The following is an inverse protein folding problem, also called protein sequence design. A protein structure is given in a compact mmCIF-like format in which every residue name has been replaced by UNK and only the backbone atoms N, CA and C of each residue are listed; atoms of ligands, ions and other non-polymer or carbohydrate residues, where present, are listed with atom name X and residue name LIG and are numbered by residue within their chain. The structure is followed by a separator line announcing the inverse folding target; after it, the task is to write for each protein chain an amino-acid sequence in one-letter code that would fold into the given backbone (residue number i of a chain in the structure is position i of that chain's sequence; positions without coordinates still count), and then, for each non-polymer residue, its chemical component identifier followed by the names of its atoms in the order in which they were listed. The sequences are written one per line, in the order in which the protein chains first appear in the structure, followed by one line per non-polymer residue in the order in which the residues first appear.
data_IF_078628876533
#
_entry.id   IF_078628876533
#
_cell.length_a   1.000
_cell.length_b   1.000
_cell.length_c   1.000
_cell.angle_alpha   90.00
_cell.angle_beta   90.00
_cell.angle_gamma   90.00
#
_symmetry.space_group_name_H-M   'P 1'
#
loop_
_entity.id
_entity.type
_entity.pdbx_description
1 polymer ?
#
# COMPACT_ATOMS: atom_id res chain seq x y z
N UNK A 1 -26.45 -8.53 -43.00
CA UNK A 1 -27.57 -7.93 -44.07
C UNK A 1 -27.15 -6.52 -44.45
N UNK A 2 -26.69 -6.16 -45.34
CA UNK A 2 -26.61 -4.55 -46.01
C UNK A 2 -26.48 -4.89 -47.91
N UNK A 3 -26.86 -3.95 -48.40
CA UNK A 3 -27.25 -4.29 -49.53
C UNK A 3 -26.28 -4.40 -51.19
N UNK A 4 -26.77 -5.33 -51.78
CA UNK A 4 -25.94 -4.84 -53.35
C UNK A 4 -26.15 -3.72 -54.12
N UNK A 5 -25.21 -3.33 -54.11
CA UNK A 5 -25.82 -1.71 -55.31
C UNK A 5 -25.51 -2.51 -56.98
N UNK A 6 -26.69 -2.17 -57.49
CA UNK A 6 -26.38 -2.56 -59.13
C UNK A 6 -25.52 -1.31 -59.88
N UNK A 7 -25.28 -1.89 -61.02
CA UNK A 7 -24.76 -1.22 -61.86
C UNK A 7 -25.86 -0.35 -62.62
N UNK A 8 -25.15 1.06 -62.79
CA UNK A 8 -26.23 1.92 -63.61
C UNK A 8 -26.23 1.62 -65.35
N UNK A 9 -27.62 1.95 -66.14
CA UNK A 9 -28.00 1.82 -67.18
C UNK A 9 -27.33 3.13 -68.01
N UNK A 10 -26.47 3.00 -68.52
CA UNK A 10 -26.06 3.96 -69.73
C UNK A 10 -26.22 3.99 -71.12
N UNK A 11 -27.82 4.92 -71.40
CA UNK A 11 -28.26 5.12 -72.77
C UNK A 11 -26.90 5.24 -73.57
N UNK A 12 -27.13 4.57 -74.89
CA UNK A 12 -25.67 5.36 -75.94
C UNK A 12 -26.97 5.41 -77.59
N UNK A 13 -27.20 6.33 -78.05
CA UNK A 13 -27.81 6.31 -78.89
C UNK A 13 -27.75 5.47 -80.26
N UNK A 14 -28.33 5.23 -81.35
CA UNK A 14 -27.95 4.89 -82.56
C UNK A 14 -27.98 5.69 -83.79
N UNK A 15 -26.52 5.62 -84.17
CA UNK A 15 -26.23 6.14 -85.50
C UNK A 15 -26.62 5.42 -86.91
N UNK A 16 -27.63 6.32 -87.65
CA UNK A 16 -28.19 5.84 -88.78
C UNK A 16 -26.85 5.08 -89.83
N UNK A 17 -27.67 4.04 -90.27
CA UNK A 17 -27.01 3.36 -91.86
C UNK A 17 -26.75 4.82 -93.04
N UNK A 18 -25.52 4.69 -93.47
CA UNK A 18 -25.34 5.22 -94.77
C UNK A 18 -23.99 4.88 -95.05
N UNK A 19 -23.55 4.07 -96.33
CA UNK A 19 -22.82 4.00 -97.01
C UNK A 19 -21.25 2.91 -96.98
N UNK A 20 -21.07 2.24 -98.08
CA UNK A 20 -19.95 1.72 -98.68
C UNK A 20 -19.01 0.42 -97.82
N UNK A 21 -20.09 -1.07 -97.98
CA UNK A 21 -19.03 -1.65 -98.80
C UNK A 21 -17.43 -1.43 -98.54
N UNK A 22 -17.06 -2.06 -97.71
CA UNK A 22 -15.46 -2.79 -97.19
C UNK A 22 -15.89 -4.06 -96.59
N UNK A 23 -15.72 -5.14 -96.93
CA UNK A 23 -16.04 -6.57 -96.87
C UNK A 23 -14.82 -6.82 -96.25
N UNK A 24 -13.75 -6.32 -95.42
CA UNK A 24 -12.58 -6.71 -94.19
C UNK A 24 -12.46 -8.04 -93.91
N UNK A 25 -12.38 -8.50 -94.81
CA UNK A 25 -12.84 -10.44 -94.59
C UNK A 25 -11.25 -9.93 -93.71
N UNK A 26 -10.84 -10.29 -92.52
CA UNK A 26 -9.76 -10.57 -91.61
C UNK A 26 -9.10 -12.25 -92.51
N UNK A 27 -7.82 -11.89 -92.76
CA UNK A 27 -7.57 -13.37 -93.78
C UNK A 27 -7.47 -14.35 -92.70
N UNK A 28 -7.92 -16.01 -92.94
CA UNK A 28 -8.12 -16.96 -92.09
C UNK A 28 -6.62 -16.95 -90.86
N UNK A 29 -5.90 -16.80 -92.05
CA UNK A 29 -4.67 -16.56 -90.50
C UNK A 29 -4.69 -15.86 -89.39
N UNK A 30 -5.51 -14.86 -89.46
CA UNK A 30 -5.40 -13.84 -88.17
C UNK A 30 -6.40 -14.19 -87.04
N UNK A 31 -7.98 -15.05 -87.63
CA UNK A 31 -8.78 -16.51 -86.61
C UNK A 31 -7.49 -17.12 -86.09
N UNK A 32 -7.07 -17.56 -86.73
CA UNK A 32 -5.83 -18.90 -85.92
C UNK A 32 -5.10 -18.55 -85.74
N UNK A 33 -4.49 -17.53 -85.11
CA UNK A 33 -3.47 -16.34 -84.90
C UNK A 33 -4.10 -16.25 -82.87
N UNK A 34 -5.40 -15.92 -83.07
CA UNK A 34 -6.05 -15.05 -82.08
C UNK A 34 -6.29 -16.34 -81.13
N UNK A 35 -6.93 -17.46 -81.99
CA UNK A 35 -7.56 -18.92 -81.36
C UNK A 35 -6.16 -19.40 -80.32
N UNK A 36 -4.72 -19.47 -81.58
CA UNK A 36 -3.28 -20.02 -80.47
C UNK A 36 -2.98 -18.84 -79.26
N UNK A 37 -3.04 -17.64 -79.21
CA UNK A 37 -3.53 -16.70 -78.47
C UNK A 37 -4.12 -17.23 -76.84
N UNK A 38 -5.10 -16.59 -77.31
CA UNK A 38 -6.57 -17.20 -76.46
C UNK A 38 -5.90 -18.70 -76.00
N UNK A 39 -5.85 -19.68 -76.61
CA UNK A 39 -5.12 -20.89 -76.21
C UNK A 39 -4.30 -21.14 -74.91
N UNK A 40 -3.28 -19.65 -75.31
CA UNK A 40 -2.22 -20.13 -74.15
C UNK A 40 -2.47 -19.28 -73.04
N UNK A 41 -3.54 -18.36 -73.44
CA UNK A 41 -3.95 -17.32 -72.23
C UNK A 41 -4.56 -18.20 -71.15
N UNK A 42 -5.52 -19.11 -71.66
CA UNK A 42 -6.06 -20.00 -70.80
C UNK A 42 -5.52 -20.80 -70.04
N UNK A 43 -4.30 -21.13 -70.71
CA UNK A 43 -3.44 -22.07 -70.24
C UNK A 43 -2.81 -21.64 -68.93
N UNK A 44 -2.23 -20.38 -69.32
CA UNK A 44 -1.82 -19.18 -68.12
C UNK A 44 -2.66 -19.28 -66.83
N UNK A 45 -3.69 -19.10 -67.38
CA UNK A 45 -4.96 -18.73 -66.37
C UNK A 45 -5.34 -20.25 -65.50
N UNK A 46 -5.16 -21.63 -66.45
CA UNK A 46 -5.05 -22.40 -65.27
C UNK A 46 -3.97 -22.74 -64.42
N UNK A 47 -2.93 -22.43 -65.24
CA UNK A 47 -1.31 -22.83 -64.07
C UNK A 47 -1.69 -21.52 -62.70
N UNK A 48 -1.78 -20.08 -63.27
CA UNK A 48 -2.13 -19.36 -62.17
C UNK A 48 -2.87 -19.84 -60.93
N UNK A 49 -4.51 -20.21 -61.50
CA UNK A 49 -5.74 -21.15 -60.64
C UNK A 49 -4.81 -22.35 -59.81
N UNK A 50 -3.93 -22.84 -60.63
CA UNK A 50 -3.35 -23.86 -60.12
C UNK A 50 -2.18 -23.58 -58.63
N UNK A 51 -1.31 -22.58 -59.13
CA UNK A 51 -0.72 -21.97 -58.11
C UNK A 51 -1.62 -21.09 -56.95
N UNK A 52 -2.34 -20.40 -57.27
CA UNK A 52 -3.57 -19.90 -56.28
C UNK A 52 -3.66 -20.81 -55.39
N UNK A 53 -4.61 -22.11 -55.96
CA UNK A 53 -5.07 -22.89 -55.04
C UNK A 53 -4.34 -23.52 -54.13
N UNK A 54 -2.68 -23.97 -54.43
CA UNK A 54 -1.76 -23.95 -53.11
C UNK A 54 -1.58 -23.24 -52.61
N UNK A 55 -1.63 -21.98 -52.78
CA UNK A 55 -1.44 -20.73 -51.39
C UNK A 55 -2.38 -21.01 -50.56
N UNK A 56 -3.42 -20.98 -50.90
CA UNK A 56 -5.13 -21.40 -49.96
C UNK A 56 -4.99 -22.08 -49.87
N UNK A 57 -4.38 -23.64 -49.85
CA UNK A 57 -4.32 -24.49 -48.79
C UNK A 57 -3.07 -24.37 -47.94
N UNK A 58 -2.04 -23.74 -48.34
CA UNK A 58 -0.68 -23.71 -47.33
C UNK A 58 -1.52 -22.40 -45.95
N UNK A 59 -2.31 -21.02 -46.62
CA UNK A 59 -2.72 -20.13 -45.53
C UNK A 59 -3.78 -20.85 -44.72
N UNK A 60 -4.33 -22.24 -45.49
CA UNK A 60 -5.29 -23.05 -44.46
C UNK A 60 -4.95 -24.03 -43.50
N UNK A 61 -3.83 -24.05 -43.91
CA UNK A 61 -2.58 -25.10 -42.51
C UNK A 61 -2.39 -24.10 -41.96
N UNK A 62 -1.92 -23.02 -42.24
CA UNK A 62 -1.22 -22.06 -41.03
C UNK A 62 -2.33 -21.94 -40.55
N UNK A 63 -3.38 -21.15 -40.82
CA UNK A 63 -4.57 -20.85 -39.93
C UNK A 63 -5.01 -22.03 -38.82
N UNK A 64 -4.85 -23.15 -39.21
CA UNK A 64 -5.43 -24.41 -38.42
C UNK A 64 -4.22 -24.37 -37.48
N UNK A 65 -3.09 -24.16 -37.80
CA UNK A 65 -1.66 -24.39 -36.95
C UNK A 65 -1.86 -23.16 -35.47
N UNK A 66 -1.64 -21.56 -35.86
CA UNK A 66 -2.16 -20.92 -35.20
C UNK A 66 -3.21 -21.01 -34.13
N UNK A 67 -4.29 -21.91 -34.78
CA UNK A 67 -6.14 -22.10 -34.31
C UNK A 67 -5.50 -22.85 -32.81
N UNK A 68 -4.96 -23.54 -33.73
CA UNK A 68 -4.29 -25.10 -32.18
C UNK A 68 -3.18 -23.92 -31.10
N UNK A 69 -2.24 -23.46 -31.55
CA UNK A 69 -1.30 -23.15 -30.62
C UNK A 69 -1.82 -21.67 -29.84
N UNK A 70 -3.23 -20.91 -30.25
CA UNK A 70 -4.04 -19.97 -29.48
C UNK A 70 -4.84 -20.93 -28.43
N UNK A 71 -5.83 -22.22 -28.91
CA UNK A 71 -6.11 -22.83 -28.11
C UNK A 71 -5.39 -23.26 -26.49
N UNK A 72 -4.31 -23.75 -27.14
CA UNK A 72 -3.09 -23.81 -25.78
C UNK A 72 -2.89 -23.05 -25.14
N UNK A 73 -1.99 -21.94 -25.79
CA UNK A 73 -2.08 -20.38 -24.65
C UNK A 73 -3.37 -20.18 -24.11
N UNK A 74 -4.33 -20.57 -24.42
CA UNK A 74 -5.52 -19.80 -23.61
C UNK A 74 -5.84 -20.96 -22.48
N UNK A 75 -5.35 -22.50 -22.94
CA UNK A 75 -5.34 -22.99 -21.83
C UNK A 75 -4.36 -23.05 -20.70
N UNK A 76 -3.18 -22.21 -21.18
CA UNK A 76 -2.10 -21.75 -20.38
C UNK A 76 -2.31 -21.13 -19.38
N UNK A 77 -2.91 -19.82 -19.97
CA UNK A 77 -3.72 -18.83 -19.08
C UNK A 77 -4.60 -18.73 -18.27
N UNK A 78 -5.81 -19.38 -18.44
CA UNK A 78 -6.86 -20.11 -17.26
C UNK A 78 -6.52 -21.14 -16.24
N UNK A 79 -5.02 -21.72 -16.60
CA UNK A 79 -4.21 -22.39 -15.54
C UNK A 79 -3.68 -21.40 -14.86
N UNK A 80 -2.81 -20.34 -15.47
CA UNK A 80 -2.23 -19.86 -14.59
C UNK A 80 -3.01 -18.98 -13.80
N UNK A 81 -4.67 -18.40 -14.12
CA UNK A 81 -5.30 -17.75 -13.40
C UNK A 81 -5.71 -18.34 -12.27
N UNK A 82 -6.10 -19.87 -12.59
CA UNK A 82 -6.43 -20.42 -11.21
C UNK A 82 -5.70 -21.08 -9.75
N UNK A 83 -4.08 -20.93 -10.38
CA UNK A 83 -3.07 -20.83 -9.45
C UNK A 83 -3.04 -19.61 -9.02
N UNK A 84 -2.58 -18.26 -9.24
CA UNK A 84 -3.15 -17.39 -8.93
C UNK A 84 -4.18 -16.89 -8.15
N UNK A 85 -5.32 -17.62 -8.28
CA UNK A 85 -6.60 -17.36 -7.58
C UNK A 85 -6.35 -17.95 -5.67
N UNK A 86 -5.90 -19.47 -6.07
CA UNK A 86 -5.43 -20.22 -5.12
C UNK A 86 -4.52 -19.96 -4.04
N UNK A 87 -3.30 -19.05 -4.64
CA UNK A 87 -2.73 -18.35 -3.70
C UNK A 87 -3.41 -17.04 -3.28
N UNK A 88 -4.08 -16.48 -3.41
CA UNK A 88 -4.91 -15.25 -3.28
C UNK A 88 -5.49 -15.43 -2.09
N UNK A 89 -6.36 -16.50 -2.26
CA UNK A 89 -7.08 -17.10 -1.12
C UNK A 89 -6.41 -17.54 0.46
N UNK A 90 -5.33 -18.10 -0.23
CA UNK A 90 -4.01 -18.78 0.77
C UNK A 90 -3.33 -17.33 1.73
N UNK A 91 -3.30 -16.51 1.20
CA UNK A 91 -2.50 -15.62 1.34
C UNK A 91 -3.22 -14.62 2.52
N UNK A 92 -5.01 -14.67 1.76
CA UNK A 92 -5.93 -13.64 2.95
C UNK A 92 -6.26 -14.19 4.16
N UNK A 93 -6.10 -15.82 4.01
CA UNK A 93 -6.26 -17.08 5.23
C UNK A 93 -5.16 -16.50 6.00
N UNK A 94 -4.31 -16.45 5.73
CA UNK A 94 -2.72 -16.34 6.27
C UNK A 94 -2.70 -14.35 6.76
N UNK A 95 -3.25 -13.80 6.28
CA UNK A 95 -3.38 -12.28 6.61
C UNK A 95 -4.50 -12.06 7.56
N UNK A 96 -5.90 -12.77 7.46
CA UNK A 96 -6.68 -12.63 8.44
C UNK A 96 -6.14 -13.50 9.94
N UNK A 97 -5.19 -14.70 10.32
CA UNK A 97 -4.85 -15.75 11.00
C UNK A 97 -3.90 -14.69 11.64
N UNK A 98 -3.12 -13.69 10.66
CA UNK A 98 -1.88 -12.50 11.79
C UNK A 98 -3.05 -11.98 12.07
N UNK A 99 -3.81 -11.20 11.52
CA UNK A 99 -4.90 -10.40 12.50
C UNK A 99 -5.44 -10.73 13.47
N UNK A 100 -5.73 -12.31 13.74
CA UNK A 100 -6.71 -12.22 14.40
C UNK A 100 -5.69 -12.88 15.69
N UNK A 101 -4.20 -13.21 15.57
CA UNK A 101 -3.39 -13.35 16.23
C UNK A 101 -2.85 -12.01 16.84
N UNK A 102 -2.04 -11.00 15.87
CA UNK A 102 -2.21 -9.69 16.89
C UNK A 102 -3.79 -9.06 17.56
N UNK A 103 -4.69 -9.12 17.09
CA UNK A 103 -5.48 -9.08 17.81
C UNK A 103 -5.59 -9.87 19.51
N UNK A 104 -5.34 -10.75 19.01
CA UNK A 104 -5.63 -11.48 20.53
C UNK A 104 -4.47 -11.19 21.27
N UNK A 105 -3.11 -10.99 20.42
CA UNK A 105 -2.12 -10.86 21.59
C UNK A 105 -2.32 -8.74 22.34
N UNK A 106 -3.05 -8.29 21.23
CA UNK A 106 -3.41 -6.62 21.74
C UNK A 106 -4.44 -6.92 23.34
N UNK A 107 -4.95 -8.06 23.09
CA UNK A 107 -6.28 -8.03 23.79
C UNK A 107 -5.54 -8.64 24.94
N UNK A 108 -4.60 -9.40 25.03
CA UNK A 108 -4.16 -10.41 25.85
C UNK A 108 -3.42 -8.88 26.65
N UNK A 109 -2.64 -8.25 25.84
CA UNK A 109 -1.54 -7.21 26.78
C UNK A 109 -2.69 -5.90 27.22
N UNK A 110 -3.58 -6.29 26.89
CA UNK A 110 -4.34 -5.25 27.16
C UNK A 110 -5.18 -5.96 28.69
N UNK A 111 -5.44 -6.80 28.70
CA UNK A 111 -5.82 -7.67 30.07
C UNK A 111 -5.14 -7.66 30.77
N UNK A 112 -3.63 -8.08 30.35
CA UNK A 112 -2.08 -7.83 31.62
C UNK A 112 -2.25 -6.40 31.97
N UNK A 113 -2.36 -5.25 31.05
CA UNK A 113 -2.79 -3.69 31.57
C UNK A 113 -3.65 -3.80 32.46
N UNK A 114 -4.75 -4.12 32.07
CA UNK A 114 -5.80 -4.22 32.83
C UNK A 114 -5.56 -4.95 34.42
N UNK A 115 -4.92 -6.07 34.26
CA UNK A 115 -4.76 -6.86 35.99
C UNK A 115 -3.58 -5.83 36.10
N UNK A 116 -2.74 -5.71 35.74
CA UNK A 116 -1.70 -4.56 36.40
C UNK A 116 -2.04 -3.04 36.77
N UNK A 117 -3.68 -2.53 36.08
CA UNK A 117 -4.13 -1.88 36.49
C UNK A 117 -4.95 -2.57 37.91
N UNK A 118 -5.91 -3.67 37.89
CA UNK A 118 -6.26 -4.10 39.27
C UNK A 118 -5.52 -4.00 40.35
N UNK A 119 -4.48 -5.51 39.82
CA UNK A 119 -3.01 -4.96 41.10
C UNK A 119 -2.40 -3.58 41.57
N UNK A 120 -2.83 -2.57 40.90
CA UNK A 120 -2.12 -1.03 40.95
C UNK A 120 -3.17 -0.38 41.59
N UNK A 121 -4.23 -0.86 41.43
CA UNK A 121 -5.53 -0.26 42.12
C UNK A 121 -5.81 -0.71 43.84
N UNK A 122 -4.85 -1.84 43.87
CA UNK A 122 -4.97 -2.79 44.91
C UNK A 122 -3.30 -1.87 46.02
N UNK A 123 -2.42 -1.45 45.22
CA UNK A 123 -1.58 -0.68 45.64
C UNK A 123 -2.25 0.92 45.82
N UNK A 124 -1.99 1.17 46.95
CA UNK A 124 -1.93 2.91 47.26
C UNK A 124 -1.94 3.92 45.65
N UNK A 125 -3.06 4.31 45.13
CA UNK A 125 -2.65 5.23 44.45
C UNK A 125 -1.59 4.99 43.03
N UNK A 126 -2.32 5.55 41.69
CA UNK A 126 -1.53 5.58 40.78
C UNK A 126 -2.12 6.97 39.65
N UNK A 127 -1.02 7.47 39.33
CA UNK A 127 -1.54 9.06 38.87
C UNK A 127 -0.93 8.67 37.16
N UNK A 128 -1.99 8.73 36.33
CA UNK A 128 -1.64 8.52 35.17
C UNK A 128 -1.95 10.15 34.37
N UNK A 129 -1.28 10.46 33.17
CA UNK A 129 -0.85 11.37 32.12
C UNK A 129 -1.51 11.50 30.71
N UNK A 130 -1.98 12.55 30.61
CA UNK A 130 -2.08 13.19 29.11
C UNK A 130 -0.96 12.94 28.19
N UNK A 131 -0.82 12.58 26.84
CA UNK A 131 0.05 13.06 26.18
C UNK A 131 0.48 14.11 26.04
N UNK A 132 -0.60 15.13 26.40
CA UNK A 132 0.17 16.25 26.34
C UNK A 132 0.79 16.92 26.96
N UNK A 133 1.38 16.32 27.91
CA UNK A 133 2.75 17.07 28.80
C UNK A 133 4.27 16.62 28.28
N UNK A 134 4.13 15.62 27.15
CA UNK A 134 5.24 15.36 26.94
C UNK A 134 5.51 16.71 25.68
N UNK A 135 4.57 17.18 24.99
CA UNK A 135 4.76 18.73 24.11
C UNK A 135 5.39 19.98 25.24
N UNK A 136 4.58 19.63 26.00
CA UNK A 136 4.84 20.82 27.37
C UNK A 136 6.08 20.99 27.98
N UNK A 137 6.39 19.75 28.12
CA UNK A 137 7.99 19.29 28.32
C UNK A 137 9.33 19.93 27.32
N UNK A 138 8.82 19.39 26.38
CA UNK A 138 10.07 19.28 25.50
C UNK A 138 10.11 20.91 25.08
N UNK A 139 8.76 21.40 24.70
CA UNK A 139 8.86 23.10 24.94
C UNK A 139 9.28 23.97 25.52
N UNK A 140 9.41 23.26 26.89
CA UNK A 140 9.55 24.34 28.34
C UNK A 140 11.07 23.94 28.30
N UNK A 141 11.66 22.94 28.11
CA UNK A 141 13.35 22.33 28.38
C UNK A 141 14.32 23.34 27.81
N UNK A 142 14.16 23.88 26.81
CA UNK A 142 15.09 24.90 26.04
C UNK A 142 15.35 26.08 27.64
N UNK A 143 14.41 26.62 27.68
CA UNK A 143 13.96 27.71 28.35
C UNK A 143 14.64 27.53 29.77
N UNK A 144 14.16 26.16 31.19
CA UNK A 144 14.38 25.98 31.99
C UNK A 144 15.59 25.24 31.76
N UNK A 145 16.64 25.06 31.04
CA UNK A 145 17.98 25.16 31.01
C UNK A 145 18.61 26.35 31.18
N UNK A 146 18.35 27.47 31.28
CA UNK A 146 18.68 28.86 31.03
C UNK A 146 18.44 29.29 32.75
N UNK A 147 16.93 29.45 32.63
CA UNK A 147 16.33 29.34 34.73
C UNK A 147 15.48 28.48 34.52
N UNK A 148 15.74 27.76 35.50
CA UNK A 148 14.74 26.43 36.34
C UNK A 148 13.08 27.00 37.13
N UNK A 149 13.37 28.50 37.51
CA UNK A 149 11.88 29.15 37.55
C UNK A 149 10.96 29.24 36.63
N UNK A 150 11.33 28.81 35.49
CA UNK A 150 10.57 28.99 34.42
C UNK A 150 9.17 27.99 34.74
N UNK A 151 9.13 26.70 35.10
CA UNK A 151 8.96 25.77 35.42
C UNK A 151 7.39 26.05 36.47
N UNK A 152 7.49 27.18 37.58
CA UNK A 152 6.49 27.51 37.80
C UNK A 152 5.56 28.46 37.95
N UNK A 153 6.54 29.12 36.78
CA UNK A 153 5.14 30.16 35.77
C UNK A 153 4.09 28.98 34.65
N UNK A 154 4.41 27.62 34.57
CA UNK A 154 3.57 26.83 34.06
C UNK A 154 2.39 26.03 34.43
N UNK A 155 1.95 26.49 34.58
CA UNK A 155 0.20 25.98 34.83
C UNK A 155 -0.34 24.85 35.00
N UNK A 156 -0.34 24.50 33.84
CA UNK A 156 -0.39 23.66 32.91
C UNK A 156 0.75 21.94 33.34
N UNK A 157 1.85 22.27 33.55
CA UNK A 157 2.43 21.09 34.41
C UNK A 157 2.40 20.92 35.99
N UNK A 158 2.24 22.25 36.59
CA UNK A 158 1.51 22.34 37.88
C UNK A 158 0.39 21.44 38.43
N UNK A 159 -0.75 21.68 37.74
CA UNK A 159 -2.37 21.49 37.60
C UNK A 159 -2.17 20.18 37.21
N UNK A 160 -0.96 18.99 36.31
CA UNK A 160 -1.18 18.11 36.36
C UNK A 160 -0.04 17.18 37.33
N UNK A 161 0.54 17.75 38.02
CA UNK A 161 0.88 16.94 39.49
C UNK A 161 0.26 17.07 40.06
N UNK A 162 -0.16 18.34 40.72
CA UNK A 162 -1.17 18.26 41.95
C UNK A 162 -2.27 17.42 41.51
N UNK A 163 -2.86 16.90 40.61
CA UNK A 163 -3.89 16.62 40.13
C UNK A 163 -5.30 16.24 39.98
N UNK A 164 -5.35 18.08 39.72
CA UNK A 164 -6.05 19.22 39.30
C UNK A 164 -6.77 19.05 38.26
N UNK A 165 -6.19 18.42 36.94
CA UNK A 165 -6.11 18.35 35.63
C UNK A 165 -7.54 17.32 34.64
N UNK A 166 -7.25 16.04 35.28
CA UNK A 166 -7.79 15.14 34.81
C UNK A 166 -8.82 14.21 35.96
N UNK A 167 -10.24 13.94 35.01
CA UNK A 167 -11.30 13.58 36.34
C UNK A 167 -10.23 12.13 36.34
N UNK A 168 -10.41 11.89 38.39
CA UNK A 168 -10.02 10.77 38.99
C UNK A 168 -8.42 10.76 39.26
N UNK A 169 -7.75 11.98 39.03
CA UNK A 169 -6.19 12.24 38.66
C UNK A 169 -6.12 12.14 40.38
N UNK A 170 -5.36 11.58 41.15
CA UNK A 170 -4.62 12.09 42.58
C UNK A 170 -3.10 12.81 42.30
N UNK A 171 -2.97 13.53 43.29
CA UNK A 171 -1.74 14.34 43.28
C UNK A 171 -0.64 13.53 42.77
N UNK A 172 0.66 13.58 42.54
CA UNK A 172 1.99 13.04 42.25
C UNK A 172 2.34 12.75 43.83
N UNK A 173 1.85 13.51 44.71
CA UNK A 173 2.42 13.41 45.95
C UNK A 173 1.84 12.38 46.98
N UNK A 174 0.67 11.71 46.21
CA UNK A 174 -0.44 11.13 46.97
C UNK A 174 -0.30 9.16 46.52
N UNK A 175 0.48 9.34 45.47
CA UNK A 175 0.78 7.53 44.54
C UNK A 175 2.53 7.52 44.88
N UNK A 176 2.57 6.66 44.50
CA UNK A 176 3.94 5.62 44.72
C UNK A 176 4.53 5.66 43.52
N UNK A 177 3.41 5.39 42.45
CA UNK A 177 3.97 5.57 40.74
C UNK A 177 3.20 6.72 39.96
N UNK A 178 3.86 6.96 38.93
CA UNK A 178 3.13 7.74 38.22
C UNK A 178 3.53 7.21 36.54
N UNK A 179 2.43 6.43 35.52
CA UNK A 179 2.41 6.04 34.33
C UNK A 179 2.06 7.08 33.44
N UNK A 180 3.63 7.12 32.32
CA UNK A 180 3.14 8.50 31.18
C UNK A 180 3.85 7.29 29.99
N UNK A 181 3.10 7.85 29.27
CA UNK A 181 2.59 7.29 27.52
C UNK A 181 3.78 8.89 27.49
N UNK A 182 5.07 8.27 26.32
CA UNK A 182 6.07 9.33 26.07
C UNK A 182 6.20 8.67 24.35
N UNK A 183 6.53 9.96 23.64
CA UNK A 183 7.17 9.56 22.31
C UNK A 183 8.63 10.30 21.63
N UNK A 184 9.32 10.09 22.65
CA UNK A 184 11.00 10.64 22.85
C UNK A 184 11.59 10.52 21.96
N UNK A 185 11.57 10.18 20.42
CA UNK A 185 11.93 10.31 19.59
C UNK A 185 11.53 10.89 18.35
N UNK A 186 10.48 12.02 18.24
CA UNK A 186 9.51 12.76 17.38
C UNK A 186 8.66 11.60 16.57
N UNK A 187 8.89 10.56 16.64
CA UNK A 187 8.25 9.47 15.73
C UNK A 187 7.18 8.56 16.28
N UNK A 188 6.16 7.99 15.36
CA UNK A 188 5.09 7.43 15.68
C UNK A 188 5.15 5.85 16.51
N UNK A 189 6.33 6.25 17.70
CA UNK A 189 5.97 4.48 18.31
C UNK A 189 5.93 5.21 19.93
N UNK A 190 5.11 4.90 20.72
CA UNK A 190 4.53 5.23 22.20
C UNK A 190 5.34 4.31 22.39
N UNK A 191 6.21 4.94 23.75
CA UNK A 191 7.25 3.83 24.88
C UNK A 191 6.09 4.11 26.09
N UNK A 192 6.14 3.10 27.00
CA UNK A 192 6.10 3.37 28.58
C UNK A 192 6.64 4.23 29.51
N UNK A 193 6.68 5.49 30.43
CA UNK A 193 7.56 5.60 31.56
C UNK A 193 6.91 5.56 32.62
N UNK A 194 7.45 5.07 33.79
CA UNK A 194 7.39 4.64 34.41
C UNK A 194 8.06 5.58 35.42
N UNK A 195 7.51 6.58 36.47
CA UNK A 195 8.11 7.09 37.52
C UNK A 195 7.85 6.50 39.04
N UNK A 196 8.50 6.15 39.86
CA UNK A 196 8.52 5.51 40.85
C UNK A 196 9.36 6.50 41.84
N UNK A 197 8.02 7.55 42.43
CA UNK A 197 8.41 8.61 43.17
C UNK A 197 8.90 8.58 44.34
N UNK A 198 8.79 6.93 45.03
CA UNK A 198 9.48 6.32 46.64
C UNK A 198 10.73 6.38 46.04
N UNK A 199 11.11 5.46 44.97
CA UNK A 199 12.64 4.80 44.66
C UNK A 199 13.15 6.26 43.82
N UNK A 200 12.51 7.04 43.25
CA UNK A 200 13.43 8.14 42.56
C UNK A 200 13.85 7.80 41.34
N UNK A 201 12.59 6.72 40.81
CA UNK A 201 13.65 6.31 39.36
C UNK A 201 12.40 6.45 38.55
N UNK A 202 12.94 6.65 37.29
CA UNK A 202 12.29 6.43 36.32
C UNK A 202 12.56 5.52 35.33
N UNK A 203 11.69 4.27 34.51
CA UNK A 203 11.77 3.51 33.88
C UNK A 203 11.08 3.40 32.74
N UNK A 204 11.78 3.55 31.36
CA UNK A 204 10.95 3.48 30.47
C UNK A 204 11.07 2.08 29.49
N UNK A 205 10.08 1.29 29.28
CA UNK A 205 9.42 0.34 28.50
C UNK A 205 9.83 0.75 26.98
N UNK A 206 10.73 0.11 26.30
CA UNK A 206 10.66 0.31 24.74
C UNK A 206 10.31 -0.93 24.02
N UNK A 207 9.05 -1.57 23.43
CA UNK A 207 9.00 -2.71 22.86
C UNK A 207 9.36 -2.89 21.20
N UNK A 208 10.29 -1.32 21.02
CA UNK A 208 10.72 -1.76 19.50
C UNK A 208 12.47 -1.20 19.78
N UNK A 209 12.89 -1.88 20.52
CA UNK A 209 14.19 -1.65 20.82
C UNK A 209 15.62 -1.68 19.25
N UNK A 210 15.05 -2.86 18.60
CA UNK A 210 15.43 -2.39 16.95
C UNK A 210 15.26 -1.46 16.41
N UNK A 211 14.48 -0.84 16.39
CA UNK A 211 14.40 -0.08 15.53
C UNK A 211 14.49 1.54 16.34
N UNK A 212 14.67 1.78 17.62
CA UNK A 212 14.87 2.91 18.26
C UNK A 212 16.06 2.41 19.65
N UNK A 213 17.18 2.54 19.11
CA UNK A 213 18.30 2.06 19.95
C UNK A 213 18.23 2.74 21.70
N UNK A 214 18.67 2.35 22.88
CA UNK A 214 18.48 2.89 24.00
C UNK A 214 19.20 4.02 23.80
N UNK A 215 19.88 4.11 23.46
CA UNK A 215 20.91 5.48 23.33
C UNK A 215 20.03 6.63 22.68
N UNK A 216 19.16 6.12 21.66
CA UNK A 216 18.40 7.32 21.21
C UNK A 216 17.23 7.80 22.09
N UNK A 217 16.50 7.12 23.03
CA UNK A 217 15.83 6.61 23.57
C UNK A 217 16.31 8.06 24.64
N UNK A 218 17.30 7.45 25.39
CA UNK A 218 17.97 8.26 26.85
C UNK A 218 18.13 9.93 25.91
N UNK A 219 18.69 10.36 24.98
CA UNK A 219 18.64 11.44 24.49
C UNK A 219 16.73 12.16 24.55
N UNK A 220 16.28 11.28 23.58
CA UNK A 220 14.73 12.03 23.89
C UNK A 220 14.17 12.38 24.74
N UNK A 221 14.48 11.18 25.96
CA UNK A 221 13.91 11.53 27.37
C UNK A 221 14.75 12.15 28.43
N UNK A 222 16.21 12.82 27.77
CA UNK A 222 16.67 13.89 28.55
C UNK A 222 15.88 14.99 29.35
N UNK A 223 14.31 15.54 28.06
CA UNK A 223 13.86 16.49 29.16
C UNK A 223 13.43 16.49 30.38
N UNK A 224 12.44 15.13 30.39
CA UNK A 224 11.52 14.49 31.25
C UNK A 224 12.60 14.44 32.53
N UNK A 225 14.12 13.81 32.56
CA UNK A 225 14.88 13.24 33.52
C UNK A 225 15.67 14.58 34.12
N UNK A 226 15.19 15.81 33.55
CA UNK A 226 15.66 17.16 34.16
C UNK A 226 15.20 18.06 34.45
N UNK A 227 13.77 18.30 33.87
CA UNK A 227 12.35 18.41 34.39
C UNK A 227 11.64 18.28 35.63
N UNK A 228 11.10 16.75 35.44
CA UNK A 228 10.45 16.07 36.47
C UNK A 228 10.90 16.20 38.26
N UNK A 229 12.45 16.00 38.18
CA UNK A 229 12.77 16.39 39.30
C UNK A 229 12.71 18.13 40.44
N UNK A 230 12.56 18.75 39.29
CA UNK A 230 12.58 20.24 39.27
C UNK A 230 11.07 20.54 39.53
N UNK A 231 10.32 20.04 38.76
CA UNK A 231 8.35 20.07 38.90
C UNK A 231 8.63 19.84 40.58
N UNK A 232 8.66 18.55 40.66
CA UNK A 232 8.60 17.93 41.73
C UNK A 232 9.04 18.21 43.05
N UNK A 233 10.45 18.83 43.26
CA UNK A 233 10.91 19.79 44.13
C UNK A 233 10.33 20.58 44.81
N UNK A 234 9.46 21.61 43.38
CA UNK A 234 8.89 23.17 43.76
C UNK A 234 7.49 22.99 44.05
N UNK A 235 6.96 21.63 44.02
CA UNK A 235 5.82 21.59 44.39
C UNK A 235 5.56 20.89 46.01
N UNK A 236 6.47 19.89 45.65
CA UNK A 236 6.12 18.74 46.62
C UNK A 236 7.28 18.44 48.03
N UNK A 237 8.42 19.31 47.41
CA UNK A 237 9.51 19.61 48.70
C UNK A 237 10.78 18.97 47.62
N UNK A 238 11.62 19.06 49.05
CA UNK A 238 13.17 18.80 48.49
C UNK A 238 14.08 17.50 48.33
N UNK A 239 13.07 16.43 48.34
CA UNK A 239 13.30 15.01 48.61
C UNK A 239 13.40 13.83 47.35
N UNK A 240 13.71 14.79 46.05
CA UNK A 240 13.13 13.92 44.77
C UNK A 240 14.53 14.27 43.67
N UNK A 241 15.45 13.03 44.07
CA UNK A 241 16.27 12.98 42.99
C UNK A 241 16.73 11.57 41.88
N UNK A 242 16.07 12.09 40.69
CA UNK A 242 15.82 11.05 39.92
C UNK A 242 16.55 10.30 38.81
N UNK A 243 16.89 8.91 39.23
CA UNK A 243 17.93 8.08 38.24
C UNK A 243 16.94 7.41 37.20
N UNK A 244 17.65 6.98 36.04
CA UNK A 244 17.17 6.86 34.61
C UNK A 244 17.14 5.47 34.42
N UNK A 245 16.58 4.83 34.48
CA UNK A 245 16.89 3.18 33.94
C UNK A 245 15.72 2.96 32.67
N UNK A 246 16.63 2.47 31.74
CA UNK A 246 16.02 1.77 30.47
C UNK A 246 15.98 0.33 30.62
N UNK A 247 14.75 -0.12 30.56
CA UNK A 247 14.47 -1.58 30.60
C UNK A 247 14.10 -2.05 29.85
N UNK A 248 14.46 -3.30 28.72
CA UNK A 248 14.13 -4.12 27.69
C UNK A 248 12.89 -4.76 28.22
N UNK A 249 11.95 -4.55 26.80
CA UNK A 249 11.45 -5.58 26.87
C UNK A 249 11.88 -6.65 26.15
N UNK A 250 11.95 -7.88 26.76
CA UNK A 250 12.72 -9.33 26.94
C UNK A 250 11.73 -9.89 25.68
#
# INVERSE_FOLDING_TARGET
MDPLMEPDKMYVESPKDEGASAHMSLPHAAYIADFKLLKHDVTDLQNKNTELSAKIDDVRKQLLSIKADNSHKLNVVVHVQENIRTDLLEIKSDLKFLSDSVTAMVTSSIDQIMDMFKEIGKSKCTGTTSNQKEAVIKHVYPRFKKDPNVLLTNMWLINDVIGVRLPLSCPWSEVDRVLMPILPMNKAHWMLDILDIKEHTMSIFNSTRRTYPDLCVRVGVEPFVRVIPHLMRAIVGPRIHIMMKVIPWS
#
